data_IF_941493900771
#
_entry.id   IF_941493900771
#
_cell.length_a   1.000
_cell.length_b   1.000
_cell.length_c   1.000
_cell.angle_alpha   90.00
_cell.angle_beta   90.00
_cell.angle_gamma   90.00
#
_symmetry.space_group_name_H-M   'P 1'
#
loop_
_entity.id
_entity.type
_entity.pdbx_description
1 polymer ?
#
# COMPACT_ATOMS: atom_id res chain seq x y z
N UNK A 1 -9.65 -65.18 46.11
CA UNK A 1 -8.72 -65.51 45.17
C UNK A 1 -8.56 -65.77 43.66
N UNK A 2 -7.57 -65.20 43.44
CA UNK A 2 -7.76 -64.67 41.64
C UNK A 2 -8.27 -65.56 40.56
N UNK A 3 -8.69 -65.39 39.70
CA UNK A 3 -8.03 -65.48 37.90
C UNK A 3 -9.09 -64.55 37.15
N UNK A 4 -8.77 -63.65 36.36
CA UNK A 4 -8.31 -64.07 34.75
C UNK A 4 -9.33 -64.21 33.98
N UNK A 5 -9.64 -62.91 32.94
CA UNK A 5 -9.27 -62.19 32.02
C UNK A 5 -9.88 -62.44 30.71
N UNK A 6 -10.18 -61.32 30.09
CA UNK A 6 -10.35 -61.05 29.24
C UNK A 6 -11.10 -59.44 28.84
N UNK A 7 -9.95 -59.20 27.93
CA UNK A 7 -9.86 -57.24 27.55
C UNK A 7 -10.28 -57.50 26.10
N UNK A 8 -11.82 -56.95 25.68
CA UNK A 8 -11.44 -57.01 24.11
C UNK A 8 -11.63 -55.75 24.22
N UNK A 9 -10.57 -55.28 23.42
CA UNK A 9 -10.07 -53.74 22.71
C UNK A 9 -11.43 -53.49 21.63
N UNK A 10 -12.21 -52.85 21.80
CA UNK A 10 -13.26 -51.97 20.65
C UNK A 10 -12.56 -50.80 20.20
N UNK A 11 -11.74 -50.78 19.45
CA UNK A 11 -11.35 -49.52 18.51
C UNK A 11 -12.69 -48.77 18.35
N UNK A 12 -13.19 -47.55 18.86
CA UNK A 12 -14.05 -46.30 18.63
C UNK A 12 -12.81 -45.29 17.46
N UNK A 13 -13.65 -45.36 16.73
CA UNK A 13 -12.79 -44.28 15.70
C UNK A 13 -13.35 -42.93 16.36
N UNK A 14 -12.06 -41.66 16.83
CA UNK A 14 -12.22 -40.23 16.71
C UNK A 14 -12.93 -40.18 15.32
N UNK A 15 -13.97 -39.81 15.22
CA UNK A 15 -14.48 -38.81 14.04
C UNK A 15 -14.20 -38.10 14.66
N UNK A 16 -13.25 -36.77 14.30
CA UNK A 16 -12.95 -35.25 14.05
C UNK A 16 -14.43 -34.43 14.69
N UNK A 17 -14.85 -34.31 15.47
CA UNK A 17 -16.06 -33.29 15.53
C UNK A 17 -15.22 -31.91 15.67
N UNK A 18 -15.64 -31.42 14.41
CA UNK A 18 -15.23 -29.80 13.67
C UNK A 18 -16.28 -29.21 14.82
N UNK A 19 -15.59 -28.43 16.09
CA UNK A 19 -16.50 -27.84 16.78
C UNK A 19 -16.27 -26.11 16.47
N UNK A 20 -17.31 -26.03 15.70
CA UNK A 20 -17.97 -24.69 15.33
C UNK A 20 -18.08 -24.13 16.79
N UNK A 21 -16.77 -23.12 16.91
CA UNK A 21 -17.09 -22.41 17.78
C UNK A 21 -18.07 -21.07 18.09
N UNK A 22 -19.07 -21.35 18.70
CA UNK A 22 -20.23 -20.58 18.83
C UNK A 22 -19.51 -19.43 20.05
N UNK A 23 -18.82 -18.33 18.83
CA UNK A 23 -18.04 -17.20 19.99
C UNK A 23 -19.26 -16.55 20.25
N UNK A 24 -18.82 -16.21 21.81
CA UNK A 24 -19.61 -15.26 22.49
C UNK A 24 -20.72 -14.26 22.35
N UNK A 25 -21.57 -13.81 22.46
CA UNK A 25 -22.03 -12.49 21.68
C UNK A 25 -21.56 -11.29 22.00
N UNK A 26 -21.09 -10.75 20.87
CA UNK A 26 -20.12 -9.68 20.92
C UNK A 26 -18.76 -9.47 20.28
N UNK A 27 -18.06 -10.91 20.03
CA UNK A 27 -17.22 -11.31 19.45
C UNK A 27 -16.97 -11.50 17.85
N UNK A 28 -16.43 -10.70 17.14
CA UNK A 28 -16.07 -10.60 15.43
C UNK A 28 -15.56 -11.60 14.91
N UNK A 29 -16.10 -13.15 14.50
CA UNK A 29 -15.84 -14.23 13.33
C UNK A 29 -14.83 -13.66 12.13
N UNK A 30 -13.41 -13.15 12.19
CA UNK A 30 -12.74 -12.47 10.73
C UNK A 30 -12.61 -13.53 9.79
N UNK A 31 -13.00 -15.06 10.37
CA UNK A 31 -12.77 -15.61 8.85
C UNK A 31 -14.10 -15.34 8.29
N UNK A 32 -15.09 -15.24 8.80
CA UNK A 32 -16.18 -14.69 8.16
C UNK A 32 -16.29 -13.04 7.35
N UNK A 33 -16.33 -12.21 8.51
CA UNK A 33 -16.14 -10.66 8.64
C UNK A 33 -14.89 -10.14 7.72
N UNK A 34 -14.98 -9.41 6.69
CA UNK A 34 -13.73 -8.88 5.92
C UNK A 34 -13.44 -7.77 6.15
N UNK A 35 -14.00 -6.91 7.07
CA UNK A 35 -13.98 -5.59 7.67
C UNK A 35 -13.17 -5.74 8.78
N UNK A 36 -11.87 -5.54 9.27
CA UNK A 36 -11.36 -5.85 10.73
C UNK A 36 -11.85 -4.23 11.51
N UNK A 37 -11.69 -4.23 12.60
CA UNK A 37 -11.95 -3.48 13.57
C UNK A 37 -10.98 -2.58 14.18
N UNK A 38 -10.80 -1.57 13.38
CA UNK A 38 -9.28 -0.36 13.26
C UNK A 38 -9.43 0.18 14.73
N UNK A 39 -8.43 0.56 15.34
CA UNK A 39 -8.67 1.25 16.48
C UNK A 39 -8.41 3.02 16.12
N UNK A 40 -9.27 3.54 17.07
CA UNK A 40 -9.09 5.08 16.89
C UNK A 40 -7.57 5.44 16.02
N UNK A 41 -6.50 5.44 16.73
CA UNK A 41 -5.21 5.17 16.69
C UNK A 41 -4.93 5.01 14.97
N UNK A 42 -5.47 3.98 14.56
CA UNK A 42 -5.23 3.61 13.37
C UNK A 42 -5.44 4.75 12.26
N UNK A 43 -6.86 4.65 12.65
CA UNK A 43 -7.99 5.64 11.59
C UNK A 43 -7.78 6.96 12.20
N UNK A 44 -6.49 7.62 12.65
CA UNK A 44 -7.03 8.68 13.16
C UNK A 44 -6.06 10.20 11.87
N UNK A 45 -6.86 11.00 11.72
CA UNK A 45 -6.64 11.95 10.70
C UNK A 45 -5.74 13.06 12.12
N UNK A 46 -4.63 12.94 11.58
CA UNK A 46 -3.70 14.25 12.36
C UNK A 46 -3.44 15.23 11.24
N UNK A 47 -2.81 16.24 11.94
CA UNK A 47 -1.86 17.56 11.23
C UNK A 47 -0.68 17.17 11.31
N UNK A 48 -0.04 17.24 10.18
CA UNK A 48 1.62 16.81 9.97
C UNK A 48 2.36 18.38 10.09
N UNK A 49 3.53 18.27 9.92
CA UNK A 49 4.62 19.39 10.29
C UNK A 49 5.85 18.90 9.77
N UNK A 50 6.75 19.54 9.16
CA UNK A 50 8.08 19.31 9.25
C UNK A 50 8.82 19.54 10.37
N UNK A 51 10.29 18.87 11.03
CA UNK A 51 11.24 18.96 11.63
C UNK A 51 11.94 20.09 11.51
N UNK A 52 12.42 20.76 12.63
CA UNK A 52 13.09 22.75 12.21
C UNK A 52 14.62 22.09 11.70
N UNK A 53 15.36 21.92 11.24
CA UNK A 53 16.83 21.22 10.63
C UNK A 53 17.80 22.44 11.06
N UNK A 54 17.16 23.61 11.51
CA UNK A 54 17.75 25.27 11.21
C UNK A 54 17.88 25.39 12.90
N UNK A 55 16.91 25.45 14.32
CA UNK A 55 17.20 25.64 15.15
C UNK A 55 16.40 24.86 16.09
N UNK A 56 15.81 23.66 15.39
CA UNK A 56 15.56 22.81 16.47
C UNK A 56 16.16 21.78 17.20
N UNK A 57 15.98 20.67 17.73
CA UNK A 57 16.63 19.66 18.88
C UNK A 57 17.54 19.22 18.04
N UNK A 58 17.05 18.35 16.85
CA UNK A 58 17.84 17.88 15.87
C UNK A 58 18.71 18.15 14.59
N UNK A 59 18.82 19.98 15.04
CA UNK A 59 20.01 20.48 14.07
C UNK A 59 21.66 19.99 14.47
N UNK A 60 21.81 19.68 15.16
CA UNK A 60 23.48 19.32 15.62
C UNK A 60 23.32 17.99 15.28
N UNK A 61 23.07 17.23 14.99
CA UNK A 61 22.70 15.61 14.80
C UNK A 61 22.80 15.59 12.86
N UNK A 62 23.28 14.04 13.20
CA UNK A 62 23.24 14.16 11.51
C UNK A 62 21.88 13.57 10.63
N UNK A 63 21.35 13.56 11.03
CA UNK A 63 19.80 13.61 10.32
C UNK A 63 19.50 14.48 9.77
N UNK A 64 20.07 16.34 9.89
CA UNK A 64 20.10 17.45 9.43
C UNK A 64 21.13 17.52 8.88
N UNK A 65 22.56 17.10 8.75
CA UNK A 65 23.25 17.02 7.26
C UNK A 65 23.21 16.58 6.27
N UNK A 66 22.93 17.51 5.24
CA UNK A 66 22.30 17.18 4.02
C UNK A 66 23.65 16.41 3.07
N UNK A 67 24.64 16.90 3.59
CA UNK A 67 25.77 16.43 2.94
C UNK A 67 26.24 14.70 3.17
N UNK A 68 25.66 13.95 4.48
CA UNK A 68 25.68 12.76 4.31
C UNK A 68 24.42 11.99 3.80
N UNK A 69 25.01 10.80 3.68
CA UNK A 69 24.04 9.27 3.26
C UNK A 69 22.51 9.36 4.06
N UNK A 70 21.40 9.00 3.31
CA UNK A 70 20.11 9.13 3.84
C UNK A 70 20.03 8.28 4.61
N UNK A 71 20.60 7.27 4.82
CA UNK A 71 20.83 5.88 5.86
C UNK A 71 21.59 6.91 7.02
N UNK A 72 22.42 6.91 6.75
CA UNK A 72 23.54 7.48 8.20
C UNK A 72 22.60 8.41 8.90
N UNK A 73 22.04 9.32 7.87
CA UNK A 73 21.23 10.40 8.86
C UNK A 73 20.04 9.36 9.97
N UNK A 74 19.10 9.03 8.84
CA UNK A 74 17.68 7.88 9.36
C UNK A 74 18.88 7.20 10.74
N UNK A 75 19.48 6.32 10.62
CA UNK A 75 20.38 6.13 11.66
C UNK A 75 20.60 6.52 12.90
N UNK A 76 21.16 7.65 12.33
CA UNK A 76 21.76 8.83 13.87
C UNK A 76 20.10 9.38 14.24
N UNK A 77 18.90 9.54 13.42
CA UNK A 77 17.81 10.05 14.75
C UNK A 77 17.43 8.65 15.28
N UNK A 78 17.47 7.13 14.74
CA UNK A 78 16.52 6.63 14.98
C UNK A 78 17.72 6.20 16.58
N UNK A 79 18.96 6.57 16.50
CA UNK A 79 20.01 5.81 17.54
C UNK A 79 19.67 7.14 18.88
N UNK A 80 19.05 7.96 18.38
CA UNK A 80 18.23 9.18 19.70
C UNK A 80 17.16 8.67 20.45
N UNK A 81 16.53 7.37 20.02
CA UNK A 81 15.32 6.92 20.75
C UNK A 81 15.33 6.60 21.78
N UNK A 82 14.21 6.78 22.86
CA UNK A 82 14.26 5.47 23.73
C UNK A 82 13.06 4.00 22.97
N UNK A 83 13.41 3.13 23.57
CA UNK A 83 12.75 2.04 23.23
C UNK A 83 11.02 2.37 23.08
N UNK A 84 10.69 3.02 24.36
CA UNK A 84 8.94 3.36 23.85
C UNK A 84 8.73 4.41 22.45
N UNK A 85 9.74 5.39 22.58
CA UNK A 85 9.36 6.20 21.50
C UNK A 85 9.37 5.37 20.11
N UNK A 86 10.80 4.41 19.93
CA UNK A 86 11.15 3.59 18.98
C UNK A 86 9.95 2.52 18.37
N UNK A 87 9.14 2.01 19.59
CA UNK A 87 7.55 1.23 19.33
C UNK A 87 6.72 1.84 19.22
N UNK A 88 6.70 3.04 19.46
CA UNK A 88 5.78 4.28 18.79
C UNK A 88 5.50 4.84 17.85
N UNK A 89 6.96 4.57 16.38
CA UNK A 89 7.44 4.92 15.26
C UNK A 89 7.08 3.62 14.22
N UNK A 90 6.24 2.48 14.50
CA UNK A 90 6.37 1.39 14.29
C UNK A 90 4.98 1.25 13.80
N UNK A 91 3.94 1.81 14.23
CA UNK A 91 2.73 2.19 13.70
C UNK A 91 2.32 3.42 12.47
N UNK A 92 1.08 2.90 11.78
CA UNK A 92 0.82 4.11 10.79
C UNK A 92 0.89 5.34 11.06
N UNK A 93 0.19 5.28 11.87
CA UNK A 93 0.19 7.03 13.17
C UNK A 93 1.42 6.78 13.89
N UNK A 94 2.28 7.38 13.38
CA UNK A 94 3.61 7.58 14.25
C UNK A 94 3.28 9.17 15.39
N UNK A 95 3.66 8.87 16.77
CA UNK A 95 3.17 10.11 17.43
C UNK A 95 4.34 11.08 17.58
N UNK A 96 5.33 10.70 16.57
CA UNK A 96 6.79 11.52 16.41
C UNK A 96 7.30 11.46 18.01
N UNK A 97 8.72 12.30 18.37
CA UNK A 97 9.56 12.65 19.42
C UNK A 97 9.52 13.59 20.09
N UNK A 98 8.56 14.22 20.51
CA UNK A 98 8.04 16.05 21.13
C UNK A 98 9.58 16.05 21.27
N UNK A 99 10.11 15.57 22.13
CA UNK A 99 11.38 16.01 22.73
C UNK A 99 12.72 16.03 22.27
N UNK A 100 12.75 15.94 21.45
CA UNK A 100 13.49 15.54 19.91
C UNK A 100 12.95 16.84 18.72
N UNK A 101 11.91 17.67 19.13
CA UNK A 101 10.88 18.11 17.99
C UNK A 101 10.40 17.16 16.68
N UNK A 102 11.13 16.14 16.68
CA UNK A 102 10.04 15.07 15.53
C UNK A 102 8.40 15.10 15.57
N UNK A 103 7.65 16.20 14.70
CA UNK A 103 6.56 16.02 14.87
C UNK A 103 5.70 14.43 14.25
N UNK A 104 4.51 14.25 14.69
CA UNK A 104 3.62 12.98 13.91
C UNK A 104 3.88 13.41 12.58
N UNK A 105 3.54 11.65 12.26
CA UNK A 105 3.78 11.13 11.12
C UNK A 105 2.65 9.78 10.46
N UNK A 106 2.16 10.38 9.23
CA UNK A 106 1.10 9.81 8.66
C UNK A 106 1.56 8.75 7.75
N UNK A 107 1.58 7.78 8.02
CA UNK A 107 1.85 6.71 6.82
C UNK A 107 0.89 6.29 5.96
N UNK A 108 -0.44 5.91 6.52
CA UNK A 108 -1.36 5.78 6.00
C UNK A 108 -2.02 6.58 4.80
N UNK A 109 -1.68 6.96 3.85
CA UNK A 109 -2.22 7.73 2.92
C UNK A 109 -2.58 7.21 1.59
N UNK A 110 -3.87 7.88 1.03
CA UNK A 110 -4.31 6.85 -0.27
C UNK A 110 -4.21 7.58 -1.35
N UNK A 111 -3.68 7.03 -2.80
CA UNK A 111 -3.40 7.81 -3.91
C UNK A 111 -4.03 6.86 -4.91
N UNK A 112 -4.76 6.29 -4.62
CA UNK A 112 -5.91 5.02 -5.76
C UNK A 112 -5.48 5.87 -7.01
N UNK A 113 -6.41 6.81 -7.24
CA UNK A 113 -6.83 7.31 -8.51
C UNK A 113 -6.73 8.99 -8.49
N UNK A 114 -6.42 9.36 -7.42
CA UNK A 114 -6.31 10.95 -6.58
C UNK A 114 -6.23 10.79 -5.04
N UNK A 115 -6.10 12.10 -4.44
CA UNK A 115 -5.73 11.45 -3.07
C UNK A 115 -6.88 11.53 -2.31
N UNK A 116 -7.14 10.72 -1.11
CA UNK A 116 -7.97 10.39 0.07
C UNK A 116 -6.74 10.38 0.98
N UNK A 117 -7.72 10.49 2.00
CA UNK A 117 -7.51 10.31 3.24
C UNK A 117 -6.44 11.27 3.95
N UNK A 118 -6.49 12.49 2.93
CA UNK A 118 -5.95 13.55 3.53
C UNK A 118 -6.70 14.74 4.41
N UNK A 119 -5.95 15.37 5.36
CA UNK A 119 -6.92 16.66 5.98
C UNK A 119 -7.57 17.16 5.39
N UNK A 120 -8.75 17.08 4.32
CA UNK A 120 -9.59 17.69 3.47
C UNK A 120 -10.00 18.76 4.54
N UNK A 121 -10.15 20.41 3.96
CA UNK A 121 -10.52 21.20 4.71
C UNK A 121 -12.18 20.97 3.87
N UNK A 122 -12.84 21.71 4.77
CA UNK A 122 -14.64 21.45 4.99
C UNK A 122 -14.83 22.92 3.59
N UNK A 123 -14.01 23.58 3.44
CA UNK A 123 -14.54 24.65 2.50
C UNK A 123 -13.20 25.16 1.83
N UNK A 124 -12.75 26.22 1.05
CA UNK A 124 -11.66 26.66 0.30
C UNK A 124 -10.23 25.88 -0.02
N UNK A 125 -9.48 26.76 0.31
CA UNK A 125 -7.85 25.92 -0.13
C UNK A 125 -8.11 24.69 1.07
N UNK A 126 -7.49 24.03 0.11
CA UNK A 126 -7.21 22.17 0.18
C UNK A 126 -9.09 21.44 0.39
N UNK A 127 -10.06 21.69 -0.06
CA UNK A 127 -11.61 21.29 -0.04
C UNK A 127 -11.54 20.17 -0.56
N UNK A 128 -10.70 19.79 -2.05
CA UNK A 128 -10.86 18.51 -2.81
C UNK A 128 -9.32 18.76 -3.53
N UNK A 129 -9.22 17.24 -4.34
CA UNK A 129 -8.14 16.76 -5.00
C UNK A 129 -8.89 16.81 -6.23
N UNK A 130 -7.80 16.21 -7.35
CA UNK A 130 -8.62 16.07 -8.63
C UNK A 130 -9.05 14.23 -8.36
N UNK A 131 -10.00 13.97 -8.73
CA UNK A 131 -10.77 12.61 -9.10
C UNK A 131 -10.83 11.80 -10.07
N UNK A 132 -9.61 10.89 -10.66
CA UNK A 132 -9.34 9.98 -11.57
C UNK A 132 -10.70 9.47 -11.69
N UNK A 133 -10.63 8.88 -13.14
CA UNK A 133 -11.31 7.37 -13.51
C UNK A 133 -10.72 6.69 -12.61
N UNK A 134 -11.30 5.72 -11.83
CA UNK A 134 -10.54 4.49 -11.55
C UNK A 134 -9.65 3.62 -12.40
N UNK A 135 -8.55 2.66 -11.59
CA UNK A 135 -7.31 2.35 -12.60
C UNK A 135 -8.00 1.27 -13.64
N UNK A 136 -9.16 1.09 -13.35
CA UNK A 136 -9.98 -0.30 -14.28
C UNK A 136 -10.08 0.57 -15.65
N UNK A 137 -10.84 1.78 -15.46
CA UNK A 137 -11.41 2.35 -16.78
C UNK A 137 -10.50 3.30 -17.02
N UNK A 138 -8.95 3.91 -16.66
CA UNK A 138 -8.02 4.52 -17.17
C UNK A 138 -7.27 3.72 -17.59
N UNK A 139 -6.81 2.33 -17.09
CA UNK A 139 -6.01 1.23 -18.08
C UNK A 139 -7.26 0.51 -19.41
N UNK A 140 -8.13 0.66 -19.84
CA UNK A 140 -8.73 0.59 -20.53
C UNK A 140 -8.55 1.65 -22.01
N UNK A 141 -7.54 2.92 -21.55
CA UNK A 141 -7.37 3.60 -22.79
C UNK A 141 -6.29 3.07 -23.29
N UNK A 142 -5.28 1.97 -22.68
CA UNK A 142 -4.11 1.09 -23.14
C UNK A 142 -2.99 2.89 -23.21
N UNK A 143 -2.97 3.49 -22.92
CA UNK A 143 -2.19 4.42 -23.02
C UNK A 143 -1.15 4.89 -21.52
N UNK A 144 0.15 4.27 -22.04
CA UNK A 144 1.04 4.20 -20.60
C UNK A 144 1.37 5.88 -20.87
N UNK A 145 1.44 7.02 -21.42
CA UNK A 145 1.80 7.97 -20.90
C UNK A 145 0.54 8.61 -19.91
N UNK A 146 -0.61 8.12 -20.37
CA UNK A 146 -0.90 8.58 -19.34
C UNK A 146 -1.74 8.24 -17.89
N UNK A 147 -1.23 6.80 -17.89
CA UNK A 147 -0.67 6.51 -16.54
C UNK A 147 0.22 7.11 -15.71
N UNK A 148 1.28 7.55 -16.26
CA UNK A 148 2.32 8.02 -16.01
C UNK A 148 1.91 9.49 -15.48
N UNK A 149 1.07 10.56 -16.05
CA UNK A 149 0.91 11.73 -16.46
C UNK A 149 -0.08 11.78 -15.08
N UNK A 150 -1.48 10.68 -15.17
CA UNK A 150 -1.83 10.64 -13.45
C UNK A 150 -0.84 10.50 -12.61
N UNK A 151 -0.65 9.34 -12.61
CA UNK A 151 1.04 9.72 -11.64
C UNK A 151 1.31 10.90 -10.85
N UNK A 152 2.17 11.45 -11.96
CA UNK A 152 2.65 12.78 -11.95
C UNK A 152 1.66 14.16 -10.98
N UNK A 153 0.67 13.97 -11.49
CA UNK A 153 -0.21 14.71 -11.38
C UNK A 153 -0.93 15.01 -9.72
N UNK A 154 -0.78 13.55 -9.38
CA UNK A 154 -1.08 12.76 -8.12
C UNK A 154 -0.42 13.60 -7.02
N UNK A 155 1.03 12.61 -7.52
CA UNK A 155 2.49 13.35 -6.90
C UNK A 155 2.51 14.51 -6.30
N UNK A 156 1.88 15.51 -7.48
CA UNK A 156 2.50 17.71 -7.33
C UNK A 156 1.31 17.81 -5.97
N UNK A 157 -0.39 17.37 -6.20
CA UNK A 157 -1.20 17.68 -5.12
C UNK A 157 -1.02 17.07 -3.63
N UNK A 158 -0.45 15.71 -3.70
CA UNK A 158 -0.15 15.64 -2.62
C UNK A 158 0.87 16.06 -1.66
N UNK A 159 2.28 16.59 -2.22
CA UNK A 159 3.36 17.25 -2.32
C UNK A 159 2.25 18.72 -1.61
N UNK A 160 1.73 19.16 -2.78
CA UNK A 160 0.80 20.29 -1.84
C UNK A 160 0.08 20.31 -1.07
N UNK A 161 -0.87 19.25 -0.66
CA UNK A 161 -1.37 19.02 0.56
C UNK A 161 -0.20 18.59 1.92
N UNK A 162 0.81 18.43 1.83
CA UNK A 162 2.09 18.01 2.46
C UNK A 162 2.39 19.24 2.80
N UNK A 163 2.70 20.05 2.15
CA UNK A 163 3.58 21.44 2.70
C UNK A 163 2.89 22.18 3.35
N UNK A 164 1.24 21.86 3.34
CA UNK A 164 -0.07 22.63 4.19
C UNK A 164 -0.42 21.77 5.38
N UNK A 165 0.28 20.50 5.50
CA UNK A 165 0.52 19.75 6.95
C UNK A 165 -0.86 18.93 6.82
N UNK A 166 -1.50 18.62 5.56
CA UNK A 166 -2.11 17.82 5.50
C UNK A 166 -2.37 16.12 4.56
N UNK A 167 -1.26 15.92 4.16
CA UNK A 167 -1.12 14.61 3.67
C UNK A 167 0.79 14.22 4.16
N UNK A 168 0.67 12.98 4.19
CA UNK A 168 1.88 12.33 4.27
C UNK A 168 3.26 12.14 3.06
N UNK A 169 3.98 12.07 3.19
CA UNK A 169 4.82 11.53 2.08
C UNK A 169 5.06 10.56 1.08
N UNK A 170 4.19 9.19 1.70
CA UNK A 170 3.94 8.28 1.15
C UNK A 170 2.60 7.47 0.99
N UNK A 171 2.42 7.06 -0.02
CA UNK A 171 0.98 6.41 -0.15
C UNK A 171 0.62 4.81 -0.56
N UNK A 172 -0.16 4.32 0.00
CA UNK A 172 -0.84 3.24 -0.17
C UNK A 172 -1.13 2.90 -1.66
N UNK A 173 -0.47 3.10 -2.68
CA UNK A 173 -1.12 2.95 -4.33
C UNK A 173 0.38 2.96 -5.01
N UNK A 174 0.60 1.79 -6.15
CA UNK A 174 -0.97 1.68 -6.40
C UNK A 174 -1.15 0.01 -6.24
N UNK A 175 -2.74 -0.43 -6.34
CA UNK A 175 -3.09 -1.50 -6.62
C UNK A 175 -3.02 -1.78 -7.80
N UNK A 176 -1.80 -3.09 -7.38
CA UNK A 176 -1.69 -4.20 -8.52
C UNK A 176 -1.75 -5.73 -8.86
N UNK A 177 -2.85 -5.71 -7.68
CA UNK A 177 -3.03 -7.35 -8.00
C UNK A 177 -3.97 -7.49 -9.25
N UNK A 178 -3.46 -8.44 -10.11
CA UNK A 178 -4.50 -8.83 -11.31
C UNK A 178 -6.23 -9.45 -10.88
N UNK A 179 -6.90 -8.40 -11.34
CA UNK A 179 -8.25 -9.16 -11.38
C UNK A 179 -8.98 -10.56 -11.65
N UNK A 180 -7.99 -11.33 -11.42
CA UNK A 180 -8.36 -12.34 -11.53
C UNK A 180 -9.59 -13.17 -11.94
N UNK A 181 -10.55 -12.70 -10.61
CA UNK A 181 -12.06 -13.47 -10.25
C UNK A 181 -12.85 -12.26 -10.24
N UNK A 182 -14.18 -12.39 -11.76
CA UNK A 182 -14.59 -11.33 -11.99
C UNK A 182 -15.39 -11.22 -10.88
N UNK A 183 -15.76 -11.74 -9.50
CA UNK A 183 -16.60 -11.37 -8.57
C UNK A 183 -15.78 -10.88 -7.39
N UNK A 184 -14.47 -10.04 -7.56
CA UNK A 184 -13.79 -9.60 -6.79
C UNK A 184 -14.25 -7.94 -6.50
N UNK A 185 -14.86 -7.89 -5.12
CA UNK A 185 -15.07 -6.44 -5.15
C UNK A 185 -14.14 -4.82 -5.15
N UNK A 186 -12.85 -5.43 -5.17
CA UNK A 186 -11.92 -4.47 -5.03
C UNK A 186 -11.02 -4.89 -6.87
N UNK A 187 -11.92 -5.75 -7.61
CA UNK A 187 -11.08 -5.76 -9.06
C UNK A 187 -11.21 -4.08 -9.61
N UNK A 188 -12.40 -3.43 -9.18
CA UNK A 188 -12.38 -2.01 -9.97
C UNK A 188 -10.82 -1.63 -10.07
N UNK A 189 -10.34 -1.53 -8.67
CA UNK A 189 -8.68 -0.91 -8.05
C UNK A 189 -8.07 -0.99 -9.15
N UNK A 190 -7.97 -2.09 -10.03
CA UNK A 190 -6.83 -2.72 -10.26
C UNK A 190 -6.71 -2.53 -11.66
N UNK A 191 -5.73 -2.48 -12.31
CA UNK A 191 -5.35 -2.33 -13.94
C UNK A 191 -6.00 -3.41 -14.79
N UNK A 192 -6.85 -4.60 -14.49
CA UNK A 192 -7.32 -5.36 -15.20
C UNK A 192 -6.86 -6.80 -15.17
N UNK A 193 -7.26 -7.65 -15.70
CA UNK A 193 -6.49 -9.68 -15.38
C UNK A 193 -5.58 -10.04 -16.23
N UNK A 194 -4.84 -8.87 -16.92
CA UNK A 194 -3.58 -9.48 -17.86
C UNK A 194 -2.29 -8.83 -17.24
N UNK A 195 -1.47 -9.33 -17.12
CA UNK A 195 -0.69 -8.83 -15.63
C UNK A 195 0.82 -8.36 -16.64
N UNK A 196 1.05 -8.49 -18.02
CA UNK A 196 1.48 -7.28 -18.86
C UNK A 196 0.82 -6.13 -18.68
N UNK A 197 -0.34 -5.79 -18.86
CA UNK A 197 -0.69 -4.87 -18.49
C UNK A 197 -0.88 -4.01 -16.82
N UNK A 198 -1.29 -5.10 -16.41
CA UNK A 198 -0.77 -4.87 -14.82
C UNK A 198 0.69 -4.36 -14.44
N UNK A 199 1.63 -5.03 -14.98
CA UNK A 199 3.24 -4.44 -14.97
C UNK A 199 3.71 -3.36 -15.36
N UNK A 200 3.15 -3.06 -16.88
CA UNK A 200 3.23 -1.60 -17.62
C UNK A 200 2.21 -0.70 -16.58
N UNK A 201 1.01 -0.69 -16.05
CA UNK A 201 0.59 0.47 -15.27
C UNK A 201 1.29 0.58 -13.87
N UNK A 202 1.94 -1.33 -12.91
CA UNK A 202 2.93 -0.51 -11.45
C UNK A 202 3.80 0.39 -12.38
N UNK A 203 4.51 0.29 -13.03
CA UNK A 203 6.41 0.93 -13.66
C UNK A 203 5.71 2.57 -14.03
N UNK A 204 4.84 2.63 -14.63
CA UNK A 204 4.21 3.92 -15.31
C UNK A 204 3.76 5.05 -13.72
N UNK A 205 2.48 3.97 -13.35
CA UNK A 205 2.26 4.99 -12.03
C UNK A 205 3.14 5.29 -10.93
N UNK A 206 4.06 4.10 -10.41
CA UNK A 206 5.15 4.33 -10.03
C UNK A 206 6.12 5.29 -10.08
N UNK A 207 6.72 5.39 -11.23
CA UNK A 207 7.74 6.49 -11.49
C UNK A 207 6.42 7.61 -11.58
N UNK A 208 5.56 8.14 -12.06
CA UNK A 208 5.33 9.16 -11.59
C UNK A 208 4.80 9.61 -10.47
N UNK A 209 4.82 8.61 -9.68
CA UNK A 209 4.78 8.77 -8.11
C UNK A 209 5.94 9.46 -7.47
N UNK A 210 6.66 9.09 -7.89
CA UNK A 210 7.85 8.83 -6.96
C UNK A 210 9.12 9.78 -7.90
N UNK A 211 8.50 10.60 -8.74
CA UNK A 211 8.93 11.81 -10.08
C UNK A 211 9.82 10.94 -10.72
N UNK A 212 10.85 9.30 -10.96
CA UNK A 212 11.37 8.71 -11.77
C UNK A 212 11.73 7.52 -11.27
N UNK A 213 12.74 7.04 -11.81
CA UNK A 213 13.52 5.53 -11.32
C UNK A 213 14.16 5.90 -10.55
N UNK A 214 14.72 5.88 -9.25
CA UNK A 214 15.79 5.82 -8.06
C UNK A 214 16.22 7.39 -8.82
N UNK A 215 15.07 8.22 -8.35
CA UNK A 215 15.46 10.00 -8.35
C UNK A 215 16.65 9.86 -7.15
N UNK A 216 17.57 11.10 -7.05
CA UNK A 216 18.10 11.42 -5.82
C UNK A 216 16.96 12.32 -5.19
N UNK A 217 16.36 13.18 -5.19
CA UNK A 217 14.95 13.10 -4.44
C UNK A 217 13.68 12.59 -4.58
N UNK A 218 13.20 11.91 -3.65
CA UNK A 218 11.49 11.43 -3.82
C UNK A 218 10.94 12.67 -3.93
N UNK A 219 10.16 12.10 -4.85
CA UNK A 219 8.62 13.01 -4.95
C UNK A 219 7.20 12.66 -4.12
N UNK A 220 7.04 11.47 -4.00
CA UNK A 220 6.30 11.16 -3.04
C UNK A 220 6.56 9.46 -2.85
N UNK A 221 6.65 8.71 -1.95
CA UNK A 221 6.67 6.98 -2.06
C UNK A 221 5.88 6.33 -2.11
N UNK A 222 5.74 5.58 -3.11
CA UNK A 222 4.61 4.49 -3.87
C UNK A 222 4.45 3.69 -3.11
N UNK A 223 3.58 2.42 -3.18
CA UNK A 223 3.92 1.46 -2.22
C UNK A 223 2.69 0.52 -3.08
N UNK A 224 3.40 -0.66 -3.47
CA UNK A 224 3.05 -1.17 -4.35
C UNK A 224 1.97 -2.38 -3.69
N UNK A 225 0.79 -2.99 -4.18
CA UNK A 225 -0.29 -3.40 -2.86
C UNK A 225 -1.02 -4.50 -3.84
N UNK A 226 -1.10 -5.64 -3.22
CA UNK A 226 -1.17 -6.15 -2.36
C UNK A 226 0.03 -7.42 -2.04
N UNK A 227 0.71 -7.49 -1.68
CA UNK A 227 1.85 -8.66 -2.20
C UNK A 227 1.37 -9.77 -0.74
N UNK A 228 1.29 -10.98 -0.98
CA UNK A 228 0.98 -11.75 -2.46
C UNK A 228 -0.34 -12.79 -2.84
N UNK A 229 -0.94 -13.50 -3.40
CA UNK A 229 -2.06 -13.59 -3.61
C UNK A 229 -3.34 -13.41 -3.20
N UNK A 230 -3.75 -11.93 -3.14
CA UNK A 230 -4.59 -11.25 -2.43
C UNK A 230 -5.85 -10.65 -4.20
N UNK A 231 -7.01 -11.09 -4.57
CA UNK A 231 -8.08 -11.31 -5.06
C UNK A 231 -9.43 -11.82 -4.53
N UNK A 232 -9.23 -11.81 -3.74
CA UNK A 232 -11.21 -11.76 -3.31
C UNK A 232 -11.64 -10.97 -2.15
N UNK A 233 -12.44 -10.80 -1.59
CA UNK A 233 -13.07 -10.24 -0.15
C UNK A 233 -13.68 -11.48 0.50
N UNK A 234 -14.65 -11.78 0.12
CA UNK A 234 -15.23 -12.44 1.18
C UNK A 234 -15.98 -13.53 0.40
N UNK A 235 -15.74 -14.23 -0.19
CA UNK A 235 -16.62 -15.11 -1.47
C UNK A 235 -16.68 -16.27 -0.61
N UNK A 236 -18.18 -16.53 -0.80
CA UNK A 236 -18.45 -17.65 0.04
C UNK A 236 -18.26 -17.77 1.24
N UNK A 237 -18.83 -16.06 2.50
CA UNK A 237 -18.49 -16.01 3.42
C UNK A 237 -16.58 -16.56 4.34
N UNK A 238 -15.60 -16.56 3.20
CA UNK A 238 -14.23 -17.03 3.27
C UNK A 238 -13.82 -15.07 3.33
N UNK A 239 -13.53 -14.96 4.36
CA UNK A 239 -12.51 -13.53 4.38
C UNK A 239 -11.45 -13.98 4.42
N UNK A 240 -11.07 -12.26 3.47
CA UNK A 240 -9.20 -11.83 3.17
C UNK A 240 -8.47 -12.40 4.35
N UNK A 241 -9.38 -12.05 5.63
CA UNK A 241 -9.03 -11.70 6.83
C UNK A 241 -8.00 -13.16 7.32
N UNK A 242 -8.93 -14.08 6.72
CA UNK A 242 -8.28 -15.47 7.29
C UNK A 242 -8.46 -16.00 5.87
N UNK A 243 -8.44 -15.85 4.84
CA UNK A 243 -7.87 -16.60 3.45
C UNK A 243 -6.32 -17.28 3.57
N UNK A 244 -6.34 -18.67 3.36
CA UNK A 244 -5.47 -19.47 2.92
C UNK A 244 -5.18 -19.71 1.29
N UNK A 245 -4.57 -18.80 0.55
CA UNK A 245 -5.02 -19.09 -0.73
C UNK A 245 -3.76 -20.55 -1.14
N UNK A 246 -4.13 -21.67 -1.80
CA UNK A 246 -3.12 -22.84 -2.25
C UNK A 246 -3.05 -22.57 -3.92
N UNK A 247 -1.57 -21.71 -3.66
CA UNK A 247 -0.80 -21.34 -5.08
C UNK A 247 0.18 -22.10 -5.55
N UNK A 248 0.25 -22.73 -6.58
CA UNK A 248 1.65 -23.42 -6.74
C UNK A 248 2.89 -22.45 -7.02
N UNK A 249 4.10 -23.15 -6.87
CA UNK A 249 4.95 -22.40 -6.82
C UNK A 249 5.22 -21.39 -8.61
N UNK A 250 4.61 -22.60 -9.59
CA UNK A 250 4.55 -22.06 -10.96
C UNK A 250 3.32 -20.99 -10.94
N UNK A 251 2.01 -20.87 -10.65
CA UNK A 251 0.94 -20.02 -10.75
C UNK A 251 1.79 -18.71 -10.14
N UNK A 252 2.75 -18.92 -8.52
CA UNK A 252 2.93 -17.85 -7.81
C UNK A 252 3.90 -16.70 -8.97
N UNK A 253 4.65 -17.72 -9.28
CA UNK A 253 5.88 -17.22 -10.40
C UNK A 253 4.81 -16.45 -11.82
N UNK A 254 4.69 -17.22 -12.37
CA UNK A 254 3.69 -17.19 -13.45
C UNK A 254 2.57 -15.79 -13.77
N UNK A 255 1.79 -15.86 -12.18
CA UNK A 255 0.70 -14.81 -12.01
C UNK A 255 0.83 -13.90 -10.69
N UNK A 256 1.19 -14.32 -10.17
CA UNK A 256 0.95 -14.13 -8.36
C UNK A 256 1.83 -12.94 -8.23
N UNK A 257 3.17 -12.48 -9.02
CA UNK A 257 4.02 -11.55 -8.14
C UNK A 257 4.96 -11.31 -9.93
N UNK A 258 4.94 -11.20 -11.12
CA UNK A 258 5.52 -10.77 -12.08
C UNK A 258 5.08 -9.39 -11.83
N UNK A 259 4.32 -8.66 -11.45
CA UNK A 259 3.85 -7.13 -11.33
C UNK A 259 4.48 -6.81 -10.18
N UNK A 260 4.95 -7.15 -9.01
CA UNK A 260 5.18 -7.03 -8.24
C UNK A 260 7.34 -6.97 -8.03
N UNK A 261 7.36 -8.17 -9.14
CA UNK A 261 8.67 -8.15 -10.01
C UNK A 261 8.86 -6.50 -10.51
N UNK A 262 8.12 -6.30 -11.49
CA UNK A 262 8.33 -5.05 -12.00
C UNK A 262 7.95 -3.79 -11.52
N UNK A 263 7.34 -3.81 -10.13
CA UNK A 263 7.56 -2.67 -9.13
C UNK A 263 8.80 -2.58 -8.56
N UNK A 264 9.31 -3.22 -7.93
CA UNK A 264 10.69 -3.73 -7.02
C UNK A 264 11.77 -3.52 -8.06
N UNK A 265 12.02 -4.26 -9.15
CA UNK A 265 13.05 -4.35 -9.88
C UNK A 265 13.19 -3.38 -11.05
N UNK A 266 12.36 -2.96 -11.47
CA UNK A 266 12.07 -2.24 -12.84
C UNK A 266 11.73 -0.39 -12.65
N UNK A 267 10.68 -0.42 -11.82
CA UNK A 267 10.00 0.86 -11.07
C UNK A 267 10.99 1.49 -10.01
N UNK A 268 11.68 0.70 -9.11
CA UNK A 268 12.49 0.89 -8.22
C UNK A 268 11.13 1.39 -6.99
N UNK A 269 10.36 0.43 -6.60
CA UNK A 269 9.00 1.07 -5.71
C UNK A 269 9.72 0.94 -4.44
N UNK A 270 10.17 2.18 -3.80
CA UNK A 270 10.14 2.45 -2.39
C UNK A 270 9.25 2.00 -1.03
N UNK A 271 8.41 1.16 -1.52
CA UNK A 271 7.33 0.48 -0.53
C UNK A 271 6.51 -0.09 -1.09
N UNK A 272 6.24 -1.48 -0.26
CA UNK A 272 5.77 -2.57 -0.43
C UNK A 272 4.60 -2.63 0.44
N UNK A 273 3.32 -3.39 0.55
CA UNK A 273 1.92 -3.42 0.97
C UNK A 273 1.81 -5.33 1.15
N UNK A 274 2.37 -6.02 2.21
CA UNK A 274 1.71 -7.08 2.76
C UNK A 274 0.55 -7.48 2.63
N UNK A 275 -0.11 -8.73 2.12
CA UNK A 275 -1.67 -8.98 2.19
C UNK A 275 -2.18 -9.38 3.39
N UNK A 276 -3.29 -9.22 3.67
CA UNK A 276 -4.02 -10.08 4.75
C UNK A 276 -3.87 -11.75 4.52
N UNK A 277 -3.59 -11.95 3.28
CA UNK A 277 -4.44 -13.63 3.14
C UNK A 277 -2.98 -14.22 3.73
N UNK A 278 -3.01 -15.32 3.73
CA UNK A 278 -2.05 -16.40 3.61
C UNK A 278 -1.53 -17.03 2.05
N UNK A 279 -0.85 -17.99 2.39
CA UNK A 279 -0.34 -18.05 1.26
C UNK A 279 0.77 -19.40 1.26
N UNK A 280 -0.34 -20.64 0.67
CA UNK A 280 0.37 -21.63 1.33
C UNK A 280 0.90 -22.23 2.87
N UNK A 281 -0.27 -21.75 3.42
CA UNK A 281 -0.14 -21.79 5.29
C UNK A 281 0.28 -20.86 5.82
N UNK A 282 1.18 -19.84 5.37
CA UNK A 282 1.53 -18.69 5.87
C UNK A 282 1.03 -17.35 5.76
N UNK A 283 1.45 -16.60 6.50
CA UNK A 283 0.37 -15.08 6.61
C UNK A 283 1.13 -13.92 5.65
N UNK A 284 1.14 -13.48 5.00
CA UNK A 284 1.79 -12.76 3.91
C UNK A 284 3.09 -11.81 4.59
N UNK A 285 2.60 -10.83 5.88
CA UNK A 285 3.08 -10.14 6.56
C UNK A 285 3.83 -11.22 7.60
N UNK A 286 4.22 -12.10 7.43
CA UNK A 286 4.67 -13.12 8.46
C UNK A 286 5.54 -14.26 7.62
N UNK A 287 5.58 -13.93 6.44
CA UNK A 287 6.47 -15.04 5.35
C UNK A 287 7.44 -14.35 4.79
N UNK A 288 8.71 -15.08 5.09
CA UNK A 288 9.78 -14.70 4.86
C UNK A 288 10.32 -14.92 3.68
N UNK A 289 9.91 -16.26 3.16
CA UNK A 289 9.91 -16.50 1.38
C UNK A 289 9.38 -15.15 0.58
N UNK A 290 8.14 -14.63 0.80
CA UNK A 290 8.31 -13.30 0.24
C UNK A 290 8.27 -12.18 0.30
N UNK A 291 9.14 -11.75 1.60
CA UNK A 291 9.49 -10.49 2.24
C UNK A 291 11.23 -10.64 1.81
N UNK A 292 12.14 -11.55 2.13
CA UNK A 292 12.89 -11.84 2.19
C UNK A 292 13.49 -12.72 1.00
N UNK A 293 13.05 -14.00 0.60
CA UNK A 293 13.56 -14.46 -0.56
C UNK A 293 13.08 -14.19 -1.85
N UNK A 294 11.98 -13.68 -1.84
CA UNK A 294 11.32 -12.82 -2.72
C UNK A 294 11.71 -11.88 -3.66
N UNK A 295 11.46 -10.64 -2.68
CA UNK A 295 11.05 -9.48 -2.66
C UNK A 295 12.68 -8.80 -2.45
N UNK A 296 13.21 -9.06 -1.19
CA UNK A 296 14.66 -8.25 -1.28
C UNK A 296 15.89 -9.40 -1.81
N UNK A 297 16.02 -10.54 -1.73
CA UNK A 297 17.12 -10.93 -1.85
C UNK A 297 17.10 -11.83 -3.98
N UNK A 298 15.72 -11.76 -4.51
CA UNK A 298 15.60 -12.29 -5.93
C UNK A 298 15.03 -11.13 -6.52
N UNK A 299 14.72 -10.20 -5.76
CA UNK A 299 13.64 -8.97 -6.70
C UNK A 299 14.86 -7.89 -6.85
N UNK A 300 15.90 -7.59 -5.64
CA UNK A 300 16.60 -6.96 -5.17
C UNK A 300 16.14 -5.46 -5.08
N UNK A 301 14.69 -5.68 -4.01
CA UNK A 301 14.28 -4.42 -3.29
C UNK A 301 15.10 -3.83 -2.36
N UNK A 302 15.33 -2.53 -2.70
CA UNK A 302 16.18 -1.91 -1.73
C UNK A 302 16.72 -2.62 -0.14
N UNK A 303 17.52 -2.58 0.11
CA UNK A 303 17.92 -3.23 1.59
C UNK A 303 18.00 -2.08 2.76
N UNK A 304 18.17 -0.97 2.22
CA UNK A 304 18.43 0.25 2.76
C UNK A 304 17.41 1.49 3.04
N UNK A 305 16.82 1.63 2.36
CA UNK A 305 15.40 2.24 2.41
C UNK A 305 14.16 1.63 1.91
N UNK A 306 13.81 0.86 0.98
CA UNK A 306 12.42 -0.12 0.77
C UNK A 306 12.11 -0.51 2.18
N UNK A 307 10.92 -0.36 2.22
CA UNK A 307 10.09 -0.63 3.86
C UNK A 307 9.40 -1.30 3.37
N UNK A 308 8.75 -2.45 4.03
CA UNK A 308 7.56 -3.15 4.00
C UNK A 308 6.18 -2.28 5.01
N UNK A 309 5.36 -2.57 4.89
CA UNK A 309 4.09 -2.06 5.69
C UNK A 309 2.87 -3.00 5.37
N UNK A 310 2.30 -3.45 6.79
CA UNK A 310 1.24 -4.12 6.88
C UNK A 310 -0.08 -3.52 5.81
N UNK A 311 -0.95 -4.54 5.68
CA UNK A 311 -2.20 -4.12 5.18
C UNK A 311 -2.85 -3.84 6.59
N UNK A 312 -4.13 -2.83 6.86
CA UNK A 312 -4.82 -2.87 8.23
C UNK A 312 -5.49 -3.56 8.64
N UNK A 313 -5.52 -4.22 9.49
CA UNK A 313 -4.11 -4.63 10.39
C UNK A 313 -3.46 -6.10 9.90
N UNK A 314 -3.42 -6.52 9.16
CA UNK A 314 -3.18 -7.61 8.94
C UNK A 314 -1.86 -8.42 10.22
N UNK A 315 -1.17 -7.51 10.61
CA UNK A 315 -0.43 -8.03 12.35
C UNK A 315 -1.04 -8.73 12.83
N UNK A 316 -2.07 -7.77 12.94
CA UNK A 316 -3.22 -8.61 14.32
C UNK A 316 -3.59 -10.05 13.18
N UNK A 317 -3.83 -10.23 11.88
CA UNK A 317 -4.30 -11.00 11.48
C UNK A 317 -3.68 -12.41 11.54
N UNK A 318 -2.49 -12.43 11.07
CA UNK A 318 -1.29 -13.41 11.79
C UNK A 318 -1.70 -14.25 13.09
N UNK A 319 -2.26 -13.64 14.16
CA UNK A 319 -2.68 -14.22 15.12
C UNK A 319 -4.73 -14.70 14.93
N UNK A 320 -5.06 -13.38 14.73
CA UNK A 320 -6.82 -13.51 14.68
C UNK A 320 -7.02 -13.30 13.16
N UNK A 321 -7.49 -14.30 12.38
CA UNK A 321 -8.18 -15.46 12.32
C UNK A 321 -7.02 -16.49 12.09
N UNK A 322 -5.89 -16.05 11.49
CA UNK A 322 -5.01 -16.99 10.83
C UNK A 322 -4.49 -18.02 11.95
N UNK A 323 -4.50 -18.04 13.32
CA UNK A 323 -4.26 -18.81 13.81
C UNK A 323 -2.46 -19.26 13.68
N UNK A 324 -1.58 -18.81 13.41
CA UNK A 324 -0.28 -18.54 13.17
C UNK A 324 0.98 -18.86 13.88
N UNK A 325 0.47 -17.62 14.57
CA UNK A 325 0.77 -16.80 15.94
C UNK A 325 -0.41 -17.25 17.10
N UNK A 326 0.34 -17.17 18.33
CA UNK A 326 -0.54 -18.09 19.29
C UNK A 326 -1.19 -16.66 20.15
N UNK A 327 -0.64 -15.91 20.06
CA UNK A 327 -0.77 -14.07 20.45
C UNK A 327 -0.52 -12.88 19.43
N UNK A 328 -0.48 -11.52 19.84
CA UNK A 328 -0.61 -10.26 19.57
C UNK A 328 1.14 -10.11 19.79
N UNK A 329 1.93 -10.79 20.73
CA UNK A 329 3.23 -10.19 20.61
C UNK A 329 3.63 -11.04 19.80
N UNK A 330 3.95 -12.45 19.45
CA UNK A 330 4.69 -13.32 18.54
C UNK A 330 4.19 -12.59 17.28
N UNK A 331 2.75 -12.34 17.49
CA UNK A 331 2.15 -11.88 16.01
C UNK A 331 3.04 -10.67 15.14
N UNK A 332 3.46 -9.94 16.09
CA UNK A 332 4.24 -8.69 16.01
C UNK A 332 5.64 -8.83 15.71
N UNK A 333 6.38 -10.14 16.63
CA UNK A 333 7.37 -10.79 16.04
C UNK A 333 7.81 -11.21 14.97
N UNK A 334 6.70 -11.96 14.59
CA UNK A 334 6.78 -13.00 13.29
C UNK A 334 6.73 -11.45 12.13
N UNK A 335 6.28 -10.68 12.51
CA UNK A 335 5.86 -10.38 11.43
C UNK A 335 6.96 -9.00 10.96
N UNK A 336 7.20 -8.41 11.84
CA UNK A 336 8.95 -8.05 11.85
C UNK A 336 10.04 -8.71 11.09
N UNK A 337 10.04 -9.79 11.87
CA UNK A 337 11.36 -10.87 11.20
C UNK A 337 10.97 -11.62 10.17
N UNK A 338 10.43 -11.58 9.74
CA UNK A 338 9.73 -11.51 8.19
C UNK A 338 10.26 -10.66 7.37
N UNK A 339 10.45 -9.31 7.87
CA UNK A 339 10.90 -8.17 7.52
C UNK A 339 9.55 -6.88 7.03
N UNK A 340 8.23 -6.83 7.91
CA UNK A 340 7.46 -6.15 7.63
C UNK A 340 7.62 -5.18 8.62
N UNK A 341 7.97 -3.75 8.05
CA UNK A 341 8.94 -2.55 8.65
C UNK A 341 7.56 -2.03 9.58
N UNK A 342 6.89 -1.66 8.96
CA UNK A 342 5.42 -0.66 9.34
C UNK A 342 4.65 -1.21 9.88
N UNK A 343 3.81 -0.93 10.62
CA UNK A 343 2.59 -2.00 11.03
C UNK A 343 1.17 -0.52 10.48
N UNK A 344 0.25 -1.16 9.84
CA UNK A 344 -0.80 -0.13 10.08
C UNK A 344 -1.92 -0.68 10.51
N UNK A 345 -1.59 -0.73 11.96
CA UNK A 345 -2.45 -1.28 12.54
C UNK A 345 -2.02 -0.44 13.88
N UNK A 346 -2.15 -1.15 15.06
CA UNK A 346 -1.71 -0.94 16.76
C UNK A 346 -0.81 -2.60 16.84
N UNK A 347 -0.79 -3.17 16.37
CA UNK A 347 -0.65 -4.49 16.94
C UNK A 347 1.19 -4.41 17.28
N UNK A 348 1.64 -3.48 16.22
CA UNK A 348 3.63 -3.18 16.53
C UNK A 348 3.28 -2.36 17.68
N UNK A 349 2.85 -1.02 18.01
CA UNK A 349 2.62 0.18 19.22
C UNK A 349 2.25 -0.62 20.36
N UNK A 350 1.31 -1.73 20.62
CA UNK A 350 1.21 -2.30 22.02
C UNK A 350 1.20 -3.43 22.13
N UNK A 351 2.44 -4.43 21.68
CA UNK A 351 2.45 -5.33 21.63
C UNK A 351 4.15 -5.96 21.37
N UNK A 352 5.00 -5.17 20.18
CA UNK A 352 6.15 -5.33 20.54
C UNK A 352 7.46 -5.04 22.00
N UNK A 353 6.58 -3.84 22.93
CA UNK A 353 7.16 -4.33 24.21
C UNK A 353 7.22 -5.75 24.79
N UNK A 354 5.83 -6.62 24.65
CA UNK A 354 5.82 -7.40 25.14
C UNK A 354 6.73 -8.93 24.37
N UNK A 355 7.19 -8.06 23.13
CA UNK A 355 7.50 -9.45 22.30
C UNK A 355 9.56 -9.04 22.68
N UNK A 356 9.88 -7.81 23.21
CA UNK A 356 11.31 -7.58 23.67
C UNK A 356 11.28 -8.36 25.44
N UNK A 357 10.05 -7.82 26.26
CA UNK A 357 10.49 -8.81 27.03
C UNK A 357 10.54 -10.44 27.08
N UNK A 358 9.28 -11.01 26.46
CA UNK A 358 9.75 -12.44 26.07
C UNK A 358 11.10 -13.05 25.49
N UNK A 359 11.40 -11.97 24.70
CA UNK A 359 12.70 -12.60 24.04
C UNK A 359 12.53 -12.71 22.71
N UNK A 360 11.32 -12.62 21.95
CA UNK A 360 11.16 -12.87 20.78
C UNK A 360 11.97 -12.07 19.90
N UNK A 361 12.44 -10.73 20.02
CA UNK A 361 12.84 -10.03 19.04
C UNK A 361 13.60 -8.94 19.88
N UNK A 362 14.55 -8.51 19.16
CA UNK A 362 15.49 -7.55 19.65
C UNK A 362 15.16 -6.11 19.33
N UNK A 363 15.68 -5.34 19.96
CA UNK A 363 15.59 -3.90 19.64
C UNK A 363 16.23 -3.46 18.46
N UNK A 364 16.90 -3.80 17.81
CA UNK A 364 17.84 -4.05 16.11
C UNK A 364 16.96 -4.42 15.16
N UNK A 365 16.38 -5.49 15.41
CA UNK A 365 15.41 -6.05 14.50
C UNK A 365 14.04 -5.17 14.27
N UNK A 366 13.95 -4.06 15.36
CA UNK A 366 12.25 -3.05 15.01
C UNK A 366 13.12 -1.83 14.55
N UNK A 367 14.48 -1.61 15.48
CA UNK A 367 15.08 -0.30 14.87
C UNK A 367 15.16 -0.35 13.00
N UNK A 368 15.54 -1.71 12.07
CA UNK A 368 16.06 -1.79 10.71
C UNK A 368 14.69 -1.14 10.42
N UNK A 369 13.09 -1.59 10.59
CA UNK A 369 12.36 -1.09 9.97
C UNK A 369 11.87 0.21 9.73
N UNK A 370 12.28 0.60 11.00
CA UNK A 370 11.92 2.31 11.67
C UNK A 370 13.20 3.26 10.51
N UNK A 371 14.39 2.77 10.66
CA UNK A 371 15.71 3.20 9.92
C UNK A 371 14.96 3.15 8.43
N UNK A 372 14.60 2.28 7.76
CA UNK A 372 13.89 2.26 6.29
C UNK A 372 13.15 3.63 6.20
N UNK A 373 12.12 3.45 6.64
CA UNK A 373 10.93 4.48 6.50
C UNK A 373 11.50 6.15 6.25
N UNK A 374 12.16 6.05 7.68
CA UNK A 374 12.99 7.73 8.23
C UNK A 374 14.27 7.93 6.61
N UNK A 375 14.84 6.66 6.44
CA UNK A 375 15.45 6.84 5.01
C UNK A 375 14.88 7.10 3.78
N UNK A 376 13.48 6.82 3.77
CA UNK A 376 12.56 7.51 2.70
C UNK A 376 12.59 8.60 2.95
N UNK A 377 12.30 9.30 3.99
CA UNK A 377 11.61 10.42 4.87
C UNK A 377 12.56 11.52 3.99
N UNK A 378 14.16 11.34 4.77
CA UNK A 378 15.29 11.94 4.44
C UNK A 378 15.36 12.33 2.89
N UNK A 379 15.54 11.45 1.57
CA UNK A 379 15.26 11.21 0.30
C UNK A 379 14.12 12.41 -0.15
N UNK A 380 12.59 12.18 0.82
CA UNK A 380 11.42 13.13 0.04
C UNK A 380 11.79 14.39 0.71
N UNK A 381 13.18 15.30 1.34
CA UNK A 381 13.15 16.23 1.98
C UNK A 381 12.92 16.60 2.82
N UNK A 382 12.13 15.82 4.10
CA UNK A 382 11.25 16.07 5.09
C UNK A 382 11.84 16.85 6.16
N UNK A 383 13.39 16.63 6.36
CA UNK A 383 14.30 17.25 6.97
C UNK A 383 15.46 18.27 6.37
N UNK A 384 15.21 18.84 4.77
CA UNK A 384 15.95 19.67 4.62
C UNK A 384 15.02 20.61 4.37
N UNK A 385 14.37 21.21 5.29
CA UNK A 385 13.50 22.67 5.28
C UNK A 385 13.06 22.94 3.56
N UNK A 386 12.37 24.44 4.03
CA UNK A 386 11.82 24.58 2.54
C UNK A 386 12.67 25.16 1.09
N UNK A 387 13.65 24.83 1.20
CA UNK A 387 14.55 24.90 0.31
C UNK A 387 14.43 23.61 -0.56
N UNK A 388 13.77 22.35 -0.06
CA UNK A 388 13.83 21.33 -1.08
C UNK A 388 12.93 21.13 -1.82
N UNK A 389 13.46 20.67 -3.00
CA UNK A 389 12.86 20.46 -4.10
C UNK A 389 11.12 20.99 -4.50
N UNK A 390 10.37 19.91 -3.76
CA UNK A 390 8.96 19.84 -3.76
C UNK A 390 8.25 20.52 -2.67
N UNK A 391 9.22 21.72 -1.45
CA UNK A 391 8.44 21.99 -0.81
C UNK A 391 7.70 23.21 -0.97
N UNK A 392 7.87 23.65 -1.89
CA UNK A 392 7.15 25.28 -2.81
C UNK A 392 5.96 24.61 -3.40
N UNK A 393 5.19 23.66 -4.18
CA UNK A 393 4.40 23.23 -4.07
C UNK A 393 3.11 23.92 -3.08
N UNK A 394 2.11 24.35 -3.98
CA UNK A 394 0.72 24.94 -3.12
C UNK A 394 -0.09 25.06 -3.82
N UNK A 395 -1.28 25.52 -3.05
CA UNK A 395 -2.67 25.26 -3.51
C UNK A 395 -2.70 25.79 -5.28
N UNK A 396 -2.41 26.55 -5.37
CA UNK A 396 -2.18 27.14 -6.68
C UNK A 396 -1.67 25.74 -8.13
N UNK A 397 -1.01 24.74 -7.21
CA UNK A 397 -0.37 24.01 -8.10
C UNK A 397 -1.79 22.68 -7.75
N UNK A 398 -2.61 22.22 -7.08
CA UNK A 398 -3.81 21.64 -7.44
C UNK A 398 -4.85 22.14 -8.35
N UNK A 399 -4.61 23.29 -8.01
CA UNK A 399 -5.66 23.88 -9.22
C UNK A 399 -5.39 24.14 -10.43
N UNK A 400 -3.93 24.41 -11.02
CA UNK A 400 -3.40 24.52 -12.20
C UNK A 400 -3.25 22.67 -12.83
N UNK A 401 -3.03 22.21 -12.20
CA UNK A 401 -3.07 20.93 -12.70
C UNK A 401 -4.32 20.27 -12.74
N UNK A 402 -5.31 20.30 -11.43
CA UNK A 402 -6.90 19.60 -12.50
C UNK A 402 -7.42 21.21 -13.38
N UNK A 403 -6.94 21.81 -13.44
CA UNK A 403 -7.37 22.42 -14.87
C UNK A 403 -7.03 22.17 -15.96
N UNK A 404 -6.20 21.02 -16.26
CA UNK A 404 -5.64 20.19 -17.58
C UNK A 404 -6.50 19.51 -18.03
N UNK A 405 -7.91 19.04 -16.94
CA UNK A 405 -8.91 18.25 -17.20
C UNK A 405 -8.27 17.31 -17.82
N UNK A 406 -7.19 16.28 -17.36
CA UNK A 406 -6.60 14.79 -17.40
C UNK A 406 -7.33 14.15 -17.20
N UNK A 407 -8.36 14.29 -15.86
CA UNK A 407 -9.48 13.38 -15.58
C UNK A 407 -10.59 13.06 -16.56
N UNK A 408 -10.74 14.14 -17.51
CA UNK A 408 -11.91 14.24 -18.30
C UNK A 408 -10.78 13.66 -19.59
N UNK A 409 -9.97 13.46 -19.70
CA UNK A 409 -9.23 12.75 -21.21
C UNK A 409 -8.97 11.43 -20.59
N UNK A 410 -9.15 10.84 -19.52
CA UNK A 410 -8.64 9.67 -19.19
C UNK A 410 -9.78 8.89 -19.39
N UNK A 411 -11.05 9.69 -19.00
CA UNK A 411 -12.22 8.77 -19.22
C UNK A 411 -12.86 8.76 -20.66
N UNK A 412 -12.52 9.82 -21.27
CA UNK A 412 -12.35 9.77 -23.16
C UNK A 412 -12.14 9.09 -23.31
N UNK A 413 -10.85 8.64 -22.67
CA UNK A 413 -9.94 7.50 -23.75
C UNK A 413 -9.91 6.28 -23.20
N UNK A 414 -10.66 5.96 -22.05
CA UNK A 414 -11.01 4.99 -21.24
C UNK A 414 -12.74 4.50 -21.90
N UNK A 415 -13.47 4.83 -21.97
CA UNK A 415 -14.71 4.85 -22.08
C UNK A 415 -14.35 3.59 -23.51
N UNK A 416 -15.16 2.56 -23.20
CA UNK A 416 -14.95 1.15 -24.35
C UNK A 416 -16.34 1.12 -24.73
N UNK A 417 -16.39 1.30 -26.30
CA UNK A 417 -17.71 0.97 -27.02
C UNK A 417 -17.75 -0.30 -27.42
N UNK A 418 -18.39 -1.46 -26.27
CA UNK A 418 -18.87 -2.34 -26.81
C UNK A 418 -20.13 -2.92 -27.94
N UNK A 419 -20.75 -2.25 -28.26
CA UNK A 419 -21.82 -2.38 -29.51
C UNK A 419 -22.13 -1.38 -30.46
N UNK A 420 -22.16 -1.83 -31.56
CA UNK A 420 -22.74 -0.39 -32.40
C UNK A 420 -23.54 -1.27 -32.94
N UNK A 421 -24.77 -0.96 -33.11
CA UNK A 421 -26.18 -1.62 -34.38
C UNK A 421 -26.09 -0.11 -35.09
N UNK A 422 -25.52 -0.61 -36.76
CA UNK A 422 -26.24 0.41 -37.16
C UNK A 422 -27.37 0.74 -37.43
N UNK A 423 -28.39 1.79 -36.28
CA UNK A 423 -29.54 1.85 -37.40
C UNK A 423 -29.80 2.56 -38.86
N UNK A 424 -30.27 2.09 -39.79
CA UNK A 424 -30.29 2.77 -41.01
C UNK A 424 -31.20 4.41 -40.60
N UNK A 425 -30.49 5.21 -41.50
CA UNK A 425 -30.92 6.70 -41.28
C UNK A 425 -30.50 7.64 -39.78
N UNK A 426 -29.32 7.93 -39.68
CA UNK A 426 -28.74 9.34 -39.34
C UNK A 426 -29.66 9.88 -40.22
N UNK A 427 -30.33 11.30 -39.87
CA UNK A 427 -30.76 12.56 -40.65
C UNK A 427 -29.62 13.02 -40.84
N UNK A 428 -28.97 13.49 -42.11
CA UNK A 428 -28.01 14.36 -41.97
C UNK A 428 -28.66 16.03 -41.51
N UNK A 429 -28.12 15.75 -40.62
CA UNK A 429 -28.82 17.25 -39.84
C UNK A 429 -28.01 18.04 -40.22
N UNK A 430 -28.10 19.00 -41.83
CA UNK A 430 -27.11 19.94 -42.35
C UNK A 430 -27.48 20.97 -41.74
N UNK A 431 -28.14 21.48 -40.74
CA UNK A 431 -28.57 22.76 -39.75
C UNK A 431 -27.65 23.40 -38.66
N UNK A 432 -26.60 22.73 -38.53
CA UNK A 432 -26.56 23.50 -37.15
C UNK A 432 -24.55 24.33 -37.79
N UNK A 433 -24.63 25.45 -37.39
CA UNK A 433 -23.74 26.05 -38.29
C UNK A 433 -21.95 25.52 -37.72
N UNK A 434 -20.94 25.71 -38.41
CA UNK A 434 -20.02 25.61 -38.00
C UNK A 434 -19.36 26.60 -36.90
N UNK A 435 -19.13 25.59 -36.29
CA UNK A 435 -17.93 26.72 -34.83
C UNK A 435 -18.06 24.62 -33.89
N UNK A 436 -16.46 24.37 -34.38
CA UNK A 436 -15.66 23.84 -33.32
C UNK A 436 -16.73 22.40 -32.88
N UNK A 437 -16.20 21.53 -33.69
CA UNK A 437 -16.95 20.36 -33.36
C UNK A 437 -15.07 19.07 -33.22
N UNK A 438 -14.72 18.66 -32.20
CA UNK A 438 -13.64 17.82 -31.91
C UNK A 438 -14.19 17.03 -32.57
N UNK A 439 -12.71 16.69 -33.11
CA UNK A 439 -12.67 15.48 -34.58
C UNK A 439 -12.99 14.02 -34.10
N UNK A 440 -14.46 13.97 -34.25
CA UNK A 440 -14.81 12.25 -33.83
C UNK A 440 -14.03 11.21 -34.57
N UNK A 441 -12.93 11.64 -35.69
CA UNK A 441 -12.28 10.87 -36.57
C UNK A 441 -11.54 9.93 -35.48
N UNK A 442 -10.86 9.90 -34.49
CA UNK A 442 -9.68 9.55 -33.65
C UNK A 442 -10.55 7.86 -32.77
N UNK A 443 -12.05 7.92 -32.58
CA UNK A 443 -12.40 6.37 -32.11
C UNK A 443 -12.92 5.42 -32.77
N UNK A 444 -12.32 5.39 -34.33
CA UNK A 444 -11.96 4.12 -34.80
C UNK A 444 -11.21 3.21 -35.49
N UNK A 445 -10.39 2.16 -34.64
CA UNK A 445 -9.21 1.32 -34.92
C UNK A 445 -10.22 0.12 -35.56
N UNK A 446 -9.56 0.09 -36.70
CA UNK A 446 -9.82 -1.08 -37.59
C UNK A 446 -8.70 -2.27 -36.98
N UNK A 447 -9.73 -3.27 -36.20
CA UNK A 447 -9.42 -4.84 -35.93
C UNK A 447 -9.48 -5.70 -37.42
N UNK A 448 -8.38 -5.10 -38.11
CA UNK A 448 -7.70 -6.64 -38.69
C UNK A 448 -6.69 -6.79 -38.71
N UNK A 449 -6.21 -7.76 -37.76
CA UNK A 449 -5.16 -8.83 -37.63
C UNK A 449 -4.75 -9.23 -39.53
N UNK A 450 -3.28 -9.31 -39.85
CA UNK A 450 -3.07 -9.80 -40.81
C UNK A 450 -2.56 -11.38 -40.63
N UNK A 451 -2.89 -12.34 -40.98
CA UNK A 451 -2.33 -13.54 -41.39
C UNK A 451 -0.84 -13.80 -41.21
#
# INVERSE_FOLDING_TARGET
MLSSGSLIIAVTGLASVTLAQNLPVGQVNYSSEAQPDLTPQTVETITLSFPDCSSGPLSQYTICNQSAPYMDRATSLISLFTLEELINQTGNTAPGVPRLGLPDYQVWNEALHGLDRANFSLSGDYEWATSFPSPILSMASMNRTLINQIGTLISTQARAFSNAGKYGLDSYAPNINAFRSPLWGRGQETPGEDLFVVSQYAYEYITGMQGGVEPEHLKIVATAKHFAGYDLENYNNVSRLGYDAMITQQDLAEFYTPQFLTAARDAKVNSVMCSYNAVNGVPSCANSFFLQTLLRDTWTFDTTDGYVSTDCDAAYNIYNPHMYASNQSIAAADSVRAGADIDCGTTYQYHLNESIIAGEITREEIEQGVIRLYSNLVRLGYFDGNSSEYRQLTWDDVVSTDAQNISYEAAVEGITLLKIQRREKYRSDRSMGQRNRPDARKLLWHTTLPD
#
